data_IF_237931389907
#
_entry.id   IF_237931389907
#
_cell.length_a   1.000
_cell.length_b   1.000
_cell.length_c   1.000
_cell.angle_alpha   90.00
_cell.angle_beta   90.00
_cell.angle_gamma   90.00
#
_symmetry.space_group_name_H-M   'P 1'
#
loop_
_entity.id
_entity.type
_entity.pdbx_description
1 polymer ?
#
# COMPACT_ATOMS: atom_id res chain seq x y z
N UNK A 1 6.81 4.94 11.28
CA UNK A 1 7.60 4.80 12.70
C UNK A 1 8.30 3.29 12.68
N UNK A 2 7.59 2.58 12.77
CA UNK A 2 7.92 0.96 12.63
C UNK A 2 8.87 0.17 11.34
N UNK A 3 8.91 0.72 10.58
CA UNK A 3 9.80 0.42 9.39
C UNK A 3 11.35 1.31 9.81
N UNK A 4 11.28 2.02 10.08
CA UNK A 4 12.70 2.73 10.72
C UNK A 4 13.58 1.86 11.87
N UNK A 5 12.37 1.37 12.45
CA UNK A 5 13.07 0.36 13.55
C UNK A 5 13.84 -1.06 13.28
N UNK A 6 12.52 -1.53 12.10
CA UNK A 6 13.10 -2.63 11.08
C UNK A 6 14.07 -2.77 10.34
N UNK A 7 13.74 -1.91 9.54
CA UNK A 7 15.03 -2.00 8.48
C UNK A 7 16.12 -0.19 7.90
N UNK A 8 16.09 0.40 9.09
CA UNK A 8 16.64 1.30 9.53
C UNK A 8 15.97 2.75 8.69
N UNK A 9 16.53 3.55 8.26
CA UNK A 9 16.04 5.38 7.99
C UNK A 9 16.29 5.36 6.51
N UNK A 10 17.16 5.07 6.14
CA UNK A 10 17.78 4.79 4.30
C UNK A 10 16.87 4.36 3.72
N UNK A 11 16.74 2.38 4.20
CA UNK A 11 15.58 1.45 3.82
C UNK A 11 14.32 2.22 3.46
N UNK A 12 13.67 2.33 4.84
CA UNK A 12 12.73 3.13 4.40
C UNK A 12 11.88 4.22 3.74
N UNK A 13 12.96 5.55 3.62
CA UNK A 13 13.12 6.21 2.61
C UNK A 13 12.94 5.81 1.16
N UNK A 14 13.98 5.11 0.88
CA UNK A 14 13.88 4.24 -0.30
C UNK A 14 12.51 3.45 -0.71
N UNK A 15 12.07 3.16 -0.01
CA UNK A 15 10.76 2.28 0.42
C UNK A 15 9.51 3.11 0.01
N UNK A 16 9.63 4.03 0.63
CA UNK A 16 8.48 4.95 0.90
C UNK A 16 8.35 5.68 -0.85
N UNK A 17 9.47 6.10 -1.22
CA UNK A 17 10.19 6.93 -2.54
C UNK A 17 9.69 5.76 -3.95
N UNK A 18 10.03 5.28 -3.81
CA UNK A 18 10.03 4.14 -4.75
C UNK A 18 8.54 3.52 -4.66
N UNK A 19 7.92 3.34 -3.74
CA UNK A 19 6.14 2.66 -3.52
C UNK A 19 5.40 3.87 -4.00
N UNK A 20 5.53 4.97 -3.92
CA UNK A 20 4.96 6.28 -4.17
C UNK A 20 5.42 6.46 -5.70
N UNK A 21 6.43 6.44 -5.81
CA UNK A 21 6.69 6.46 -7.67
C UNK A 21 6.29 5.54 -8.11
N UNK A 22 6.28 4.23 -8.41
CA UNK A 22 6.08 3.00 -8.47
C UNK A 22 4.06 3.53 -9.06
N UNK A 23 3.41 3.93 -7.90
CA UNK A 23 2.02 4.25 -7.89
C UNK A 23 1.69 5.10 -8.44
N UNK A 24 2.07 6.46 -8.14
CA UNK A 24 1.91 7.18 -9.37
C UNK A 24 1.77 7.45 -10.74
N UNK A 25 3.12 6.63 -11.02
CA UNK A 25 3.00 6.00 -12.96
C UNK A 25 2.03 4.99 -13.03
N UNK A 26 1.72 4.32 -12.30
CA UNK A 26 0.64 2.73 -12.67
C UNK A 26 -1.03 4.07 -12.44
N UNK A 27 -0.70 4.98 -11.39
CA UNK A 27 -1.88 5.77 -11.21
C UNK A 27 -2.08 6.63 -12.55
N UNK A 28 -1.20 7.03 -13.07
CA UNK A 28 -1.07 8.05 -14.13
C UNK A 28 -1.32 7.32 -15.63
N UNK A 29 -0.61 6.15 -15.56
CA UNK A 29 -0.70 5.39 -16.67
C UNK A 29 -2.24 4.54 -16.97
N UNK A 30 -3.19 4.30 -15.97
CA UNK A 30 -4.28 4.15 -15.60
C UNK A 30 -5.29 5.46 -16.47
N UNK A 31 -5.19 6.25 -16.00
CA UNK A 31 -5.97 7.34 -16.24
C UNK A 31 -6.02 7.67 -17.86
N UNK A 32 -4.56 7.99 -18.50
CA UNK A 32 -4.04 8.66 -19.59
C UNK A 32 -4.23 7.30 -20.72
N UNK A 33 -3.88 5.95 -20.03
CA UNK A 33 -3.69 5.02 -21.20
C UNK A 33 -4.67 3.87 -20.59
N UNK A 34 -5.08 3.55 -19.51
CA UNK A 34 -5.99 2.65 -19.27
C UNK A 34 -5.14 1.04 -18.42
N UNK A 35 -4.02 1.60 -18.27
CA UNK A 35 -3.01 0.96 -18.26
C UNK A 35 -2.45 1.12 -16.80
N UNK A 36 -2.22 0.38 -15.45
CA UNK A 36 -2.84 -0.90 -15.11
C UNK A 36 -4.10 -1.43 -15.12
N UNK A 37 -4.75 -0.62 -14.41
CA UNK A 37 -6.17 -0.70 -13.87
C UNK A 37 -7.53 -0.62 -14.55
N UNK A 38 -6.85 -0.50 -15.47
CA UNK A 38 -8.14 0.47 -16.77
C UNK A 38 -8.21 1.89 -16.66
N UNK A 39 -9.30 2.78 -17.18
CA UNK A 39 -9.79 3.81 -17.47
C UNK A 39 -11.14 4.17 -16.59
N UNK A 40 -10.79 5.07 -15.41
CA UNK A 40 -11.04 5.64 -14.57
C UNK A 40 -10.67 7.30 -14.44
N UNK A 41 -11.67 8.19 -14.00
CA UNK A 41 -11.36 9.26 -13.76
C UNK A 41 -11.33 9.85 -12.08
N UNK A 42 -11.02 10.65 -11.46
CA UNK A 42 -10.94 11.27 -10.49
C UNK A 42 -12.06 12.40 -10.26
N UNK A 43 -12.86 12.48 -9.43
CA UNK A 43 -14.10 13.71 -8.73
C UNK A 43 -13.03 14.78 -8.48
N UNK A 44 -12.38 15.44 -9.39
CA UNK A 44 -11.54 16.68 -8.90
C UNK A 44 -12.55 17.98 -7.65
N UNK A 45 -13.22 17.91 -8.08
CA UNK A 45 -14.12 18.65 -7.49
C UNK A 45 -14.29 18.29 -5.66
N UNK A 46 -14.29 16.66 -5.44
CA UNK A 46 -14.19 16.57 -4.05
C UNK A 46 -13.16 16.82 -3.80
N UNK A 47 -11.67 16.65 -4.01
CA UNK A 47 -10.06 16.91 -4.22
C UNK A 47 -10.30 18.51 -4.04
N UNK A 48 -10.51 19.21 -3.78
CA UNK A 48 -10.52 20.74 -3.24
C UNK A 48 -9.43 21.24 -2.77
N UNK A 49 -8.99 20.47 -1.38
CA UNK A 49 -8.12 20.19 -0.31
C UNK A 49 -6.95 19.42 -0.54
N UNK A 50 -6.99 18.40 -1.39
CA UNK A 50 -5.82 17.22 -1.92
C UNK A 50 -4.93 18.33 -2.78
N UNK A 51 -3.78 18.06 -2.69
CA UNK A 51 -2.81 17.83 -3.75
C UNK A 51 -2.30 17.11 -4.80
N UNK A 52 -2.59 17.42 -6.02
CA UNK A 52 -2.85 16.75 -7.47
C UNK A 52 -1.44 16.60 -8.33
N UNK A 53 -1.04 15.69 -8.17
CA UNK A 53 0.53 15.41 -8.86
C UNK A 53 0.62 14.43 -10.49
N UNK A 54 0.90 15.13 -11.74
CA UNK A 54 -0.12 14.43 -12.67
C UNK A 54 -0.77 14.37 -12.78
N UNK A 55 -2.18 15.02 -12.11
CA UNK A 55 -3.54 14.08 -12.65
C UNK A 55 -4.25 13.07 -11.23
N UNK A 56 -2.75 12.68 -10.10
CA UNK A 56 -3.29 11.79 -9.23
C UNK A 56 -3.08 12.63 -7.91
N UNK A 57 -4.43 12.30 -7.17
CA UNK A 57 -4.41 12.97 -5.66
C UNK A 57 -2.49 12.30 -5.18
N UNK A 58 -1.76 12.88 -4.81
CA UNK A 58 -0.47 12.84 -3.91
C UNK A 58 -1.07 11.76 -2.70
N UNK A 59 -2.29 11.89 -2.00
CA UNK A 59 -2.53 10.83 -0.61
C UNK A 59 -2.64 9.09 -1.11
N UNK A 60 -3.23 9.14 -2.26
CA UNK A 60 -4.04 8.41 -3.17
C UNK A 60 -2.67 7.07 -3.62
N UNK A 61 -1.41 7.75 -4.19
CA UNK A 61 -0.36 6.92 -4.56
C UNK A 61 0.36 6.84 -2.98
N UNK A 62 0.41 7.86 -2.30
CA UNK A 62 1.26 7.23 -1.20
C UNK A 62 0.12 6.10 -0.34
N UNK A 63 -0.58 6.22 -0.60
CA UNK A 63 -1.72 4.90 0.37
C UNK A 63 -0.91 3.48 0.11
N UNK A 64 -0.35 3.92 -1.29
CA UNK A 64 0.25 2.03 -1.96
C UNK A 64 1.29 1.99 -0.88
N UNK A 65 2.34 2.99 -0.88
CA UNK A 65 3.58 2.69 0.34
C UNK A 65 3.52 2.19 1.51
N UNK A 66 2.27 2.91 2.15
CA UNK A 66 2.07 1.97 3.14
C UNK A 66 1.42 0.88 3.53
N UNK A 67 0.48 0.59 2.08
CA UNK A 67 -0.13 -0.50 2.36
C UNK A 67 0.42 -1.39 1.72
N UNK A 68 1.82 -1.35 0.63
CA UNK A 68 2.47 -2.34 0.14
C UNK A 68 3.41 -2.94 1.44
N UNK A 69 3.90 -1.94 1.97
CA UNK A 69 4.80 -2.20 3.89
C UNK A 69 4.11 -2.99 4.58
N UNK A 70 2.82 -2.48 4.99
CA UNK A 70 1.98 -3.74 5.59
C UNK A 70 1.35 -4.83 4.94
N UNK A 71 1.66 -4.96 4.36
CA UNK A 71 0.63 -6.57 3.62
C UNK A 71 2.09 -7.43 3.71
N UNK A 72 3.75 -6.59 3.30
CA UNK A 72 4.56 -7.21 3.34
C UNK A 72 4.95 -7.68 4.63
N UNK A 73 5.24 -6.43 5.58
CA UNK A 73 5.55 -7.05 7.16
C UNK A 73 4.11 -8.31 7.80
N UNK A 74 2.87 -7.79 7.00
CA UNK A 74 2.09 -9.09 7.27
C UNK A 74 2.56 -10.33 7.23
N UNK A 75 2.59 -10.52 5.97
CA UNK A 75 3.26 -11.82 5.15
C UNK A 75 4.54 -12.20 5.52
N UNK A 76 5.52 -11.34 6.47
CA UNK A 76 6.88 -12.18 6.69
C UNK A 76 6.37 -12.47 8.14
N UNK A 77 5.28 -11.99 9.16
CA UNK A 77 4.61 -12.86 9.99
C UNK A 77 4.79 -14.14 9.78
N UNK A 78 3.29 -13.99 9.19
CA UNK A 78 2.94 -15.07 8.62
C UNK A 78 3.97 -16.24 8.62
N UNK A 79 5.34 -15.65 7.92
CA UNK A 79 6.06 -17.01 7.66
C UNK A 79 7.05 -16.74 8.17
N UNK A 80 7.32 -15.83 9.49
CA UNK A 80 8.07 -15.74 10.80
C UNK A 80 7.67 -16.96 11.47
N UNK A 81 8.77 -17.81 12.05
CA UNK A 81 8.71 -18.03 13.85
C UNK A 81 8.08 -17.58 14.90
N UNK A 82 7.60 -17.76 15.56
CA UNK A 82 7.38 -17.04 16.88
C UNK A 82 7.78 -18.06 18.36
N UNK A 83 8.88 -17.13 19.08
CA UNK A 83 8.67 -17.53 20.32
C UNK A 83 7.85 -16.86 21.42
N UNK A 84 7.12 -17.60 22.34
CA UNK A 84 6.18 -17.23 22.91
C UNK A 84 6.72 -18.03 24.82
N UNK A 85 6.71 -16.81 25.48
CA UNK A 85 6.80 -16.85 27.00
C UNK A 85 5.69 -16.35 27.39
N UNK A 86 4.93 -16.86 28.02
CA UNK A 86 3.92 -16.35 28.74
C UNK A 86 2.67 -15.48 27.75
N UNK A 87 2.58 -13.91 27.98
CA UNK A 87 1.58 -13.27 27.12
C UNK A 87 2.78 -12.35 26.44
N UNK A 88 4.49 -12.75 26.68
CA UNK A 88 5.31 -12.31 25.73
C UNK A 88 5.05 -13.03 24.12
N UNK A 89 5.11 -12.63 23.31
CA UNK A 89 4.92 -13.15 21.80
C UNK A 89 6.36 -12.25 20.77
N UNK A 90 7.26 -12.45 20.31
CA UNK A 90 7.96 -12.40 19.64
C UNK A 90 8.40 -12.69 18.77
N UNK A 91 8.72 -12.20 17.34
CA UNK A 91 8.60 -12.64 15.63
C UNK A 91 10.44 -13.14 15.68
N UNK A 92 10.47 -14.28 15.57
CA UNK A 92 12.03 -14.40 14.72
C UNK A 92 12.16 -14.77 13.21
N UNK A 93 12.49 -13.20 12.75
CA UNK A 93 12.35 -13.36 11.37
C UNK A 93 14.13 -13.40 10.49
N UNK A 94 14.13 -14.72 10.24
CA UNK A 94 14.99 -14.97 9.96
C UNK A 94 15.80 -14.19 8.60
N UNK A 95 16.91 -14.07 8.05
CA UNK A 95 17.12 -13.35 7.05
C UNK A 95 16.59 -14.04 5.96
N UNK A 96 16.61 -15.15 5.35
CA UNK A 96 16.07 -16.31 4.46
C UNK A 96 14.55 -15.83 4.41
N UNK A 97 13.53 -15.49 5.19
CA UNK A 97 12.59 -15.24 5.07
C UNK A 97 12.37 -13.95 4.96
N UNK A 98 12.95 -12.85 5.23
CA UNK A 98 13.23 -11.57 5.19
C UNK A 98 12.96 -11.60 3.42
N UNK A 99 14.61 -12.21 2.72
CA UNK A 99 14.54 -11.73 1.57
C UNK A 99 14.05 -12.88 0.35
N UNK A 100 12.96 -13.71 0.69
CA UNK A 100 12.21 -14.75 0.15
C UNK A 100 10.90 -13.83 -0.59
N UNK A 101 11.43 -15.09 -1.96
CA UNK A 101 10.07 -14.55 -3.06
C UNK A 101 9.29 -14.88 -2.30
N UNK A 102 8.65 -15.96 -1.52
CA UNK A 102 7.40 -16.50 -1.23
C UNK A 102 7.13 -15.15 -0.33
N UNK A 103 7.59 -14.24 0.57
CA UNK A 103 7.34 -13.33 1.18
C UNK A 103 6.70 -12.06 0.07
N UNK A 104 7.23 -11.86 -0.99
CA UNK A 104 7.05 -10.85 -1.41
C UNK A 104 5.79 -11.26 -2.58
N UNK A 105 5.28 -12.49 -2.57
CA UNK A 105 4.33 -12.70 -3.34
C UNK A 105 3.04 -13.25 -2.49
N UNK A 106 3.51 -13.34 -1.49
CA UNK A 106 2.03 -13.21 -0.54
C UNK A 106 1.54 -11.78 0.11
N UNK A 107 2.40 -10.97 0.34
CA UNK A 107 2.61 -9.48 0.90
C UNK A 107 1.93 -8.86 -0.82
N UNK A 108 2.13 -9.38 -1.95
CA UNK A 108 1.13 -8.76 -3.28
C UNK A 108 -0.08 -8.89 -2.68
N UNK A 109 -0.27 -10.43 -2.75
CA UNK A 109 -1.80 -11.22 -2.36
C UNK A 109 -2.53 -9.94 -1.06
N UNK A 110 -2.04 -10.33 -0.25
CA UNK A 110 -2.40 -9.59 1.16
C UNK A 110 -2.69 -8.06 0.51
N UNK A 111 -2.24 -7.35 -0.26
CA UNK A 111 -2.14 -6.06 -0.91
C UNK A 111 -3.33 -5.98 -1.76
N UNK A 112 -3.32 -6.98 -3.02
CA UNK A 112 -4.80 -7.24 -4.04
C UNK A 112 -6.13 -7.91 -2.94
N UNK A 113 -5.46 -8.39 -1.63
CA UNK A 113 -7.29 -8.60 -0.78
C UNK A 113 -7.47 -7.33 -0.23
N UNK A 114 -6.20 -6.43 0.22
CA UNK A 114 -6.94 -5.20 1.04
C UNK A 114 -7.50 -4.52 0.14
N UNK A 115 -7.44 -4.23 -1.18
CA UNK A 115 -7.62 -3.56 -1.83
C UNK A 115 -8.90 -3.46 -2.54
N UNK A 116 -9.01 -5.32 -2.90
CA UNK A 116 -10.80 -5.43 -3.13
C UNK A 116 -11.53 -5.39 -2.04
N UNK A 117 -11.26 -5.26 -0.90
CA UNK A 117 -12.18 -4.83 0.26
C UNK A 117 -12.38 -3.79 0.21
N UNK A 118 -11.24 -2.70 0.28
CA UNK A 118 -11.46 -1.57 0.31
C UNK A 118 -11.98 -0.84 -0.43
N UNK A 119 -11.76 -1.04 -1.91
CA UNK A 119 -12.37 -0.30 -3.34
C UNK A 119 -14.04 -0.28 -3.09
N UNK A 120 -14.56 -1.16 -2.72
CA UNK A 120 -16.49 -1.27 -3.02
C UNK A 120 -16.90 -0.11 -1.60
N UNK A 121 -15.59 -0.35 -0.42
CA UNK A 121 -16.24 0.37 0.72
C UNK A 121 -16.10 1.79 0.73
N UNK A 122 -14.72 2.33 -0.48
CA UNK A 122 -14.57 3.39 -0.80
C UNK A 122 -15.68 4.33 -1.76
N UNK A 123 -16.44 3.27 -2.44
CA UNK A 123 -17.56 4.19 -3.33
C UNK A 123 -18.87 4.03 -2.64
N UNK A 124 -18.99 3.36 -1.00
CA UNK A 124 -20.49 3.75 -0.43
C UNK A 124 -20.57 4.80 0.20
N UNK A 125 -19.87 6.06 0.13
CA UNK A 125 -20.56 6.95 0.72
C UNK A 125 -19.59 7.87 1.12
N UNK A 126 -20.27 9.34 1.28
CA UNK A 126 -19.33 10.37 2.37
C UNK A 126 -18.93 10.28 3.41
N UNK A 127 -18.62 9.33 4.01
CA UNK A 127 -18.12 9.07 5.37
C UNK A 127 -16.58 8.50 4.92
N UNK A 128 -16.36 7.50 4.36
CA UNK A 128 -15.03 7.14 3.87
C UNK A 128 -13.73 8.53 3.79
N UNK A 129 -12.67 7.89 4.10
CA UNK A 129 -11.93 8.63 4.57
C UNK A 129 -11.13 9.55 2.92
N UNK A 130 -11.74 8.70 2.01
CA UNK A 130 -11.28 9.59 1.05
C UNK A 130 -12.47 10.03 -0.04
N UNK A 131 -13.65 9.68 0.42
CA UNK A 131 -14.91 9.76 -0.47
C UNK A 131 -15.08 8.90 -1.69
N UNK A 132 -16.08 9.36 -2.45
CA UNK A 132 -16.34 8.97 -3.93
C UNK A 132 -15.03 10.00 -4.86
N UNK A 133 -14.36 9.63 -4.50
CA UNK A 133 -13.59 10.46 -5.40
C UNK A 133 -12.69 10.19 -6.93
N UNK A 134 -13.13 8.88 -7.34
CA UNK A 134 -13.21 8.44 -8.56
C UNK A 134 -14.47 7.58 -9.32
N UNK A 135 -14.48 7.36 -10.67
CA UNK A 135 -15.40 6.70 -11.75
C UNK A 135 -15.14 5.85 -12.36
N UNK A 136 -15.29 4.73 -13.08
CA UNK A 136 -14.67 3.89 -14.07
C UNK A 136 -15.96 4.71 -15.41
#
# INVERSE_FOLDING_TARGET
MLSWLEQGKLRTLIWLLSGYLIALAAEWGSINHGIPFGYYAYHYEMLEQDWVVLGVPFFDSLSFAFLSYASFSFAQCFLSAHWRSGFNVQRITLRTTRNSHLACFLGAFFMMVLDWITDPVAHLGKHWFLGDIYHY
#
